data_IF_198799033315
#
_entry.id   IF_198799033315
#
_cell.length_a   1.000
_cell.length_b   1.000
_cell.length_c   1.000
_cell.angle_alpha   90.00
_cell.angle_beta   90.00
_cell.angle_gamma   90.00
#
_symmetry.space_group_name_H-M   'P 1'
#
loop_
_entity.id
_entity.type
_entity.pdbx_description
1 polymer ?
#
# COMPACT_ATOMS: atom_id res chain seq x y z
N UNK A 1 6.68 -46.04 34.46
CA UNK A 1 6.61 -45.48 33.01
C UNK A 1 6.46 -43.99 32.62
N UNK A 2 7.55 -43.76 31.64
CA UNK A 2 7.51 -42.82 31.11
C UNK A 2 6.52 -42.12 30.14
N UNK A 3 5.58 -41.06 30.41
CA UNK A 3 5.43 -40.07 29.26
C UNK A 3 5.34 -39.02 29.54
N UNK A 4 6.12 -37.66 29.38
CA UNK A 4 6.49 -36.80 28.18
C UNK A 4 5.19 -35.80 27.85
N UNK A 5 5.87 -34.74 28.61
CA UNK A 5 5.59 -33.03 28.37
C UNK A 5 5.51 -32.87 26.74
N UNK A 6 5.01 -32.27 26.19
CA UNK A 6 5.13 -32.11 24.67
C UNK A 6 4.51 -30.01 24.65
N UNK A 7 5.81 -29.41 24.92
CA UNK A 7 6.15 -28.31 24.86
C UNK A 7 5.72 -28.24 23.10
N UNK A 8 4.48 -27.37 22.81
CA UNK A 8 4.24 -26.75 21.60
C UNK A 8 5.19 -25.63 21.02
N UNK A 9 6.05 -25.90 20.44
CA UNK A 9 7.48 -25.07 19.62
C UNK A 9 6.97 -23.91 18.82
N UNK A 10 7.05 -22.97 19.55
CA UNK A 10 6.55 -21.78 18.81
C UNK A 10 8.00 -21.64 17.68
N UNK A 11 7.16 -21.82 16.09
CA UNK A 11 7.90 -21.27 15.48
C UNK A 11 7.85 -19.87 14.82
N UNK A 12 9.30 -19.42 14.83
CA UNK A 12 9.89 -17.88 14.54
C UNK A 12 9.32 -17.61 13.48
N UNK A 13 8.95 -16.23 13.60
CA UNK A 13 8.16 -15.44 12.62
C UNK A 13 9.65 -14.82 11.80
N UNK A 14 10.25 -15.61 10.90
CA UNK A 14 11.17 -15.01 10.08
C UNK A 14 10.48 -13.41 9.23
N UNK A 15 11.63 -12.81 9.61
CA UNK A 15 11.20 -11.10 9.37
C UNK A 15 10.68 -11.03 7.97
N UNK A 16 9.46 -10.74 7.86
CA UNK A 16 8.92 -9.68 6.96
C UNK A 16 9.21 -9.84 4.97
N UNK A 17 10.41 -10.45 4.72
CA UNK A 17 10.97 -10.82 3.18
C UNK A 17 9.74 -11.53 2.88
N UNK A 18 9.53 -11.08 1.57
CA UNK A 18 8.42 -11.48 0.79
C UNK A 18 9.21 -12.31 0.06
N UNK A 19 8.73 -13.73 -0.09
CA UNK A 19 9.46 -15.01 -0.59
C UNK A 19 9.51 -14.88 -2.49
N UNK A 20 10.99 -15.01 -2.53
CA UNK A 20 11.05 -14.92 -4.26
C UNK A 20 10.36 -15.56 -5.37
N UNK A 21 9.55 -16.67 -4.39
CA UNK A 21 8.44 -17.38 -5.29
C UNK A 21 7.28 -16.52 -5.32
N UNK A 22 6.84 -15.93 -4.25
CA UNK A 22 5.63 -15.06 -4.11
C UNK A 22 5.81 -13.75 -5.26
N UNK A 23 6.69 -13.38 -5.50
CA UNK A 23 7.16 -12.18 -6.57
C UNK A 23 7.16 -12.79 -7.79
N UNK A 24 7.32 -14.28 -8.20
CA UNK A 24 7.96 -14.71 -9.19
C UNK A 24 6.83 -14.20 -10.58
N UNK A 25 5.58 -14.22 -10.02
CA UNK A 25 4.72 -13.67 -11.15
C UNK A 25 4.69 -12.07 -11.58
N UNK A 26 5.33 -11.43 -11.10
CA UNK A 26 5.39 -10.04 -11.21
C UNK A 26 5.82 -9.42 -12.54
N UNK A 27 5.51 -8.55 -13.36
CA UNK A 27 6.69 -8.17 -14.19
C UNK A 27 7.68 -7.53 -13.92
N UNK A 28 8.58 -7.31 -14.83
CA UNK A 28 10.01 -7.07 -14.82
C UNK A 28 9.81 -5.37 -14.99
N UNK A 29 10.50 -4.71 -14.38
CA UNK A 29 10.89 -3.29 -14.94
C UNK A 29 11.98 -2.54 -14.84
N UNK A 30 12.66 -1.89 -15.45
CA UNK A 30 13.93 -1.21 -15.75
C UNK A 30 13.48 -0.12 -14.27
N UNK A 31 15.49 -0.15 -13.96
CA UNK A 31 15.38 0.48 -12.84
C UNK A 31 15.38 2.55 -13.10
N UNK A 32 15.57 2.61 -14.12
CA UNK A 32 15.73 4.28 -15.04
C UNK A 32 13.66 4.83 -14.14
N UNK A 33 14.11 5.68 -13.11
CA UNK A 33 13.53 6.49 -12.63
C UNK A 33 13.67 7.98 -13.08
N UNK A 34 12.49 8.86 -13.32
CA UNK A 34 12.55 9.99 -14.13
C UNK A 34 13.33 10.87 -13.43
N UNK A 35 14.21 12.08 -14.22
CA UNK A 35 15.16 13.06 -13.97
C UNK A 35 14.39 14.06 -12.57
N UNK A 36 13.07 14.07 -12.70
CA UNK A 36 12.34 14.59 -11.95
C UNK A 36 11.51 14.09 -10.14
N UNK A 37 12.53 12.42 -10.30
CA UNK A 37 11.70 12.04 -9.27
C UNK A 37 12.72 12.47 -7.76
N UNK A 38 11.94 12.26 -6.83
CA UNK A 38 12.50 13.08 -5.38
C UNK A 38 12.22 11.95 -4.40
N UNK A 39 14.08 11.76 -3.86
CA UNK A 39 13.53 10.58 -2.79
C UNK A 39 12.95 11.41 -1.27
N UNK A 40 11.98 10.66 -0.75
CA UNK A 40 11.66 10.77 0.29
C UNK A 40 12.15 10.00 1.40
N UNK A 41 12.71 10.61 2.64
CA UNK A 41 13.90 9.77 3.25
C UNK A 41 15.22 9.25 3.20
N UNK A 42 15.60 7.93 3.90
CA UNK A 42 16.87 7.65 3.23
C UNK A 42 17.03 6.44 2.76
N UNK A 43 17.78 6.43 1.40
CA UNK A 43 18.32 5.34 0.27
C UNK A 43 18.18 4.02 1.19
N UNK A 44 17.13 3.28 0.81
CA UNK A 44 17.10 1.96 1.12
C UNK A 44 18.42 1.20 1.53
N UNK A 45 18.49 0.07 1.60
CA UNK A 45 19.38 -1.16 1.47
C UNK A 45 18.89 -2.02 0.45
N UNK A 46 19.87 -2.89 -0.44
CA UNK A 46 19.08 -3.96 -1.07
C UNK A 46 18.60 -4.85 -0.72
N UNK A 47 17.53 -5.19 -1.93
CA UNK A 47 16.43 -5.95 -1.52
C UNK A 47 15.24 -5.22 -0.50
N UNK A 48 14.81 -4.04 -0.22
CA UNK A 48 13.79 -3.39 0.52
C UNK A 48 12.83 -2.74 -0.63
N UNK A 49 11.57 -3.10 -0.59
CA UNK A 49 10.37 -2.24 -0.83
C UNK A 49 10.64 -1.04 -2.01
N UNK A 50 11.13 -0.43 -2.62
CA UNK A 50 10.66 0.88 -3.39
C UNK A 50 9.50 1.43 -3.54
N UNK A 51 9.23 2.40 -3.27
CA UNK A 51 7.74 2.60 -3.42
C UNK A 51 7.59 3.77 -4.32
N UNK A 52 7.16 3.79 -5.46
CA UNK A 52 7.33 4.90 -6.33
C UNK A 52 5.60 5.35 -6.53
N UNK A 53 5.41 6.98 -5.72
CA UNK A 53 4.32 7.98 -5.78
C UNK A 53 4.12 8.66 -6.99
N UNK A 54 3.29 8.15 -7.92
CA UNK A 54 3.36 9.41 -9.14
C UNK A 54 2.25 11.02 -8.66
N UNK A 55 3.11 11.66 -9.16
CA UNK A 55 2.27 13.15 -9.11
C UNK A 55 0.74 13.37 -8.91
N UNK A 56 0.19 12.20 -9.57
CA UNK A 56 -1.25 12.35 -9.94
C UNK A 56 -1.86 11.50 -8.41
N UNK A 57 -1.83 10.73 -8.11
CA UNK A 57 -1.87 9.65 -6.85
C UNK A 57 -1.58 10.52 -5.45
N UNK A 58 -0.25 11.48 -5.37
CA UNK A 58 0.16 12.47 -4.40
C UNK A 58 -1.06 13.64 -4.43
N UNK A 59 -1.21 14.48 -5.54
CA UNK A 59 -2.22 15.58 -5.68
C UNK A 59 -3.90 14.70 -5.43
N UNK A 60 -4.13 13.59 -5.41
CA UNK A 60 -5.64 13.28 -5.29
C UNK A 60 -5.66 12.48 -3.27
N UNK A 61 -4.54 12.27 -3.22
CA UNK A 61 -4.25 12.11 -1.84
C UNK A 61 -4.24 13.58 -0.81
N UNK A 62 -3.53 14.42 -1.65
CA UNK A 62 -3.65 15.86 -1.01
C UNK A 62 -4.73 16.73 -1.10
N UNK A 63 -5.61 16.40 -2.13
CA UNK A 63 -6.81 17.22 -2.02
C UNK A 63 -7.40 16.62 -1.49
N UNK A 64 -7.73 15.19 -0.84
CA UNK A 64 -8.87 14.35 -0.36
C UNK A 64 -8.32 14.92 0.82
N UNK A 65 -7.08 14.99 1.77
CA UNK A 65 -6.17 15.10 2.70
C UNK A 65 -6.87 16.60 3.25
N UNK A 66 -7.35 17.62 2.47
CA UNK A 66 -7.54 18.89 3.21
C UNK A 66 -8.82 19.91 2.63
N UNK A 67 -9.83 18.58 2.13
CA UNK A 67 -11.01 18.61 1.97
C UNK A 67 -12.19 18.68 3.27
N UNK A 68 -11.49 18.06 4.76
CA UNK A 68 -11.98 18.22 5.87
C UNK A 68 -10.58 17.64 6.60
N UNK A 69 -10.75 18.89 7.87
CA UNK A 69 -9.28 19.20 8.76
C UNK A 69 -10.42 18.85 9.98
N UNK A 70 -11.36 18.26 10.54
CA UNK A 70 -11.71 18.32 11.85
C UNK A 70 -11.74 16.35 12.29
N UNK A 71 -11.45 15.32 10.83
CA UNK A 71 -12.14 14.46 11.01
C UNK A 71 -10.89 13.77 10.68
N UNK A 72 -10.05 12.23 10.91
CA UNK A 72 -9.51 11.49 9.91
C UNK A 72 -9.98 11.17 8.76
N UNK A 73 -9.17 11.08 7.52
CA UNK A 73 -9.94 10.53 6.12
C UNK A 73 -8.91 9.78 5.63
N UNK A 74 -9.32 8.68 4.70
CA UNK A 74 -8.34 7.71 4.55
C UNK A 74 -8.97 7.06 2.82
N UNK A 75 -7.93 6.46 2.21
CA UNK A 75 -8.64 5.96 0.65
C UNK A 75 -7.43 4.53 0.30
N UNK A 76 -7.92 3.85 -0.84
CA UNK A 76 -7.02 2.96 -1.35
C UNK A 76 -6.00 3.23 -2.02
N UNK A 77 -4.77 3.28 -2.67
CA UNK A 77 -3.59 3.49 -3.40
C UNK A 77 -3.78 2.55 -4.22
N UNK A 78 -3.56 2.68 -5.55
CA UNK A 78 -4.02 1.76 -6.58
C UNK A 78 -2.92 2.04 -7.61
N UNK A 79 -2.25 1.06 -8.19
CA UNK A 79 -1.08 0.53 -8.66
C UNK A 79 -0.57 -0.99 -9.46
N UNK A 80 0.52 -1.10 -9.25
CA UNK A 80 1.16 -2.38 -9.72
C UNK A 80 2.70 -2.44 -9.00
N UNK A 81 2.58 -3.96 -8.63
CA UNK A 81 4.09 -4.71 -8.28
C UNK A 81 5.11 -4.54 -9.14
N UNK A 82 6.20 -4.62 -9.28
CA UNK A 82 6.90 -4.85 -10.27
C UNK A 82 8.41 -5.68 -9.60
N UNK A 83 9.29 -6.50 -10.39
CA UNK A 83 10.45 -7.00 -10.06
C UNK A 83 11.34 -5.76 -10.07
N UNK A 84 12.75 -5.71 -9.69
CA UNK A 84 13.69 -5.14 -10.34
C UNK A 84 14.80 -5.45 -9.32
N UNK A 85 15.90 -5.91 -10.97
CA UNK A 85 16.99 -6.40 -9.92
C UNK A 85 16.43 -7.53 -8.79
N UNK A 86 17.40 -7.53 -7.69
CA UNK A 86 17.02 -7.96 -5.97
C UNK A 86 15.92 -7.67 -5.63
N UNK A 87 15.14 -6.99 -6.05
CA UNK A 87 14.10 -6.21 -5.57
C UNK A 87 12.33 -5.68 -5.62
N UNK A 88 12.08 -5.59 -5.21
CA UNK A 88 10.38 -4.82 -5.59
C UNK A 88 10.64 -3.34 -5.88
N UNK A 89 9.35 -3.05 -7.04
CA UNK A 89 9.10 -1.76 -6.58
C UNK A 89 7.24 -1.82 -6.66
N UNK A 90 6.76 -0.74 -5.92
CA UNK A 90 4.98 -0.68 -5.90
C UNK A 90 5.27 0.86 -6.74
N UNK A 91 4.83 0.86 -7.79
CA UNK A 91 4.24 1.95 -7.86
C UNK A 91 2.76 2.47 -7.94
N UNK A 92 2.78 3.57 -7.09
CA UNK A 92 1.26 4.26 -7.12
C UNK A 92 0.89 5.00 -7.99
N UNK A 93 -0.32 4.92 -8.32
CA UNK A 93 -0.46 5.54 -9.77
C UNK A 93 -1.77 6.09 -9.58
N UNK A 94 -2.25 6.00 -9.12
CA UNK A 94 -3.87 7.02 -8.34
C UNK A 94 -4.32 6.70 -6.81
N UNK A 95 -5.15 7.37 -6.44
CA UNK A 95 -5.76 7.26 -5.20
C UNK A 95 -7.21 7.23 -5.34
N UNK A 96 -7.92 6.47 -4.70
CA UNK A 96 -9.41 6.76 -4.44
C UNK A 96 -9.78 6.91 -2.52
N UNK A 97 -10.01 8.32 -2.84
CA UNK A 97 -11.11 8.14 -1.56
C UNK A 97 -11.93 8.04 -1.07
N UNK A 98 -12.00 6.87 0.43
CA UNK A 98 -12.84 6.38 0.88
C UNK A 98 -13.65 7.59 1.49
N UNK A 99 -15.36 6.80 1.18
CA UNK A 99 -16.66 7.72 2.03
C UNK A 99 -16.77 6.85 2.89
N UNK A 100 -16.52 7.46 4.61
CA UNK A 100 -17.16 6.41 5.52
C UNK A 100 -17.73 7.80 6.05
N UNK A 101 -19.12 7.20 7.07
CA UNK A 101 -19.88 7.82 8.21
C UNK A 101 -19.06 7.58 9.41
N UNK A 102 -17.70 6.24 9.59
CA UNK A 102 -17.40 6.38 10.61
C UNK A 102 -15.96 6.35 10.63
N UNK A 103 -16.09 8.24 11.08
CA UNK A 103 -14.62 8.62 10.86
C UNK A 103 -14.66 9.55 11.93
N UNK A 104 -13.84 10.05 12.43
CA UNK A 104 -13.95 11.08 13.82
C UNK A 104 -12.21 11.89 13.60
N UNK A 105 -11.96 12.75 14.82
CA UNK A 105 -11.03 13.52 14.83
C UNK A 105 -9.34 12.48 14.97
N UNK A 106 -9.92 11.19 15.49
CA UNK A 106 -8.30 10.58 15.88
C UNK A 106 -8.87 8.57 15.58
N UNK A 107 -9.82 8.90 14.81
CA UNK A 107 -10.07 7.64 13.77
C UNK A 107 -10.89 7.48 13.05
N UNK A 108 -10.21 6.08 11.70
CA UNK A 108 -10.78 5.93 10.38
C UNK A 108 -11.22 4.74 10.49
N UNK A 109 -12.13 3.99 9.87
CA UNK A 109 -12.84 2.94 9.66
C UNK A 109 -12.91 2.94 8.01
N UNK A 110 -11.87 1.70 7.57
CA UNK A 110 -12.94 1.56 6.26
C UNK A 110 -13.97 0.22 6.48
N UNK A 111 -15.04 0.55 6.29
CA UNK A 111 -16.57 -0.06 6.17
C UNK A 111 -16.56 -1.05 5.49
N UNK A 112 -17.47 -1.72 4.92
CA UNK A 112 -17.77 -2.76 4.01
C UNK A 112 -18.14 -2.02 3.41
N UNK A 113 -19.23 -0.77 3.70
CA UNK A 113 -19.71 -0.01 2.04
C UNK A 113 -18.47 0.84 1.59
N UNK A 114 -17.36 1.53 2.38
CA UNK A 114 -16.37 2.26 1.56
C UNK A 114 -15.32 0.71 0.99
N UNK A 115 -15.04 -0.02 1.25
CA UNK A 115 -14.83 -0.87 0.12
C UNK A 115 -15.72 -0.80 -1.09
N UNK A 116 -17.02 -1.32 -0.75
CA UNK A 116 -17.71 -2.14 -1.91
C UNK A 116 -17.60 -0.35 -2.92
N UNK A 117 -17.63 0.54 -2.45
CA UNK A 117 -17.32 1.81 -3.23
C UNK A 117 -16.22 2.00 -3.49
N UNK A 118 -15.18 1.70 -3.39
CA UNK A 118 -13.86 1.84 -3.65
C UNK A 118 -13.35 0.54 -4.67
N UNK A 119 -14.26 -0.47 -4.58
CA UNK A 119 -14.08 -1.40 -6.10
C UNK A 119 -14.95 -1.32 -6.69
N UNK A 120 -16.12 -0.29 -6.57
CA UNK A 120 -17.11 0.17 -8.17
C UNK A 120 -15.91 1.21 -8.44
N UNK A 121 -15.24 2.19 -7.80
CA UNK A 121 -15.24 3.23 -8.60
C UNK A 121 -13.68 3.04 -9.09
N UNK A 122 -12.54 1.82 -8.67
CA UNK A 122 -11.62 1.03 -9.35
C UNK A 122 -11.95 0.99 -10.52
N UNK A 123 -13.36 0.03 -10.77
CA UNK A 123 -13.54 -0.82 -11.84
C UNK A 123 -13.69 0.06 -12.79
N UNK A 124 -14.70 1.09 -12.41
CA UNK A 124 -15.21 2.29 -13.70
C UNK A 124 -13.75 3.12 -13.98
N UNK A 125 -13.15 3.22 -13.10
CA UNK A 125 -12.16 4.14 -13.82
C UNK A 125 -10.87 4.06 -13.84
N UNK A 126 -10.43 2.74 -12.97
CA UNK A 126 -8.85 2.17 -13.27
C UNK A 126 -9.47 1.06 -12.99
N UNK A 127 -9.89 0.16 -14.10
CA UNK A 127 -9.56 -1.41 -14.63
C UNK A 127 -8.42 -1.89 -14.11
N UNK A 128 -7.63 -1.42 -15.12
CA UNK A 128 -6.21 -2.05 -15.22
C UNK A 128 -4.96 -1.38 -13.96
N UNK A 129 -5.59 -1.15 -12.88
CA UNK A 129 -4.68 -0.96 -11.58
C UNK A 129 -5.24 -2.21 -10.28
N UNK A 130 -4.22 -2.36 -9.33
CA UNK A 130 -4.92 -3.43 -8.62
C UNK A 130 -4.26 -2.13 -7.24
N UNK A 131 -5.56 -2.50 -5.89
CA UNK A 131 -5.09 -1.83 -4.71
C UNK A 131 -3.50 -2.38 -4.00
N UNK A 132 -2.99 -1.74 -4.05
CA UNK A 132 -1.53 -1.59 -3.71
C UNK A 132 -1.49 -1.09 -2.00
N UNK A 133 -2.40 -0.66 -1.57
CA UNK A 133 -2.49 -0.25 -0.47
C UNK A 133 -3.13 0.83 0.23
N UNK A 134 -3.31 1.50 1.45
CA UNK A 134 -4.26 2.57 1.39
C UNK A 134 -3.44 3.62 2.57
N UNK A 135 -3.84 5.18 2.64
CA UNK A 135 -3.61 6.06 3.15
C UNK A 135 -4.94 6.41 4.68
N UNK A 136 -4.72 7.59 5.18
CA UNK A 136 -4.93 7.99 6.33
C UNK A 136 -3.82 9.53 6.69
N UNK A 137 -5.26 10.43 6.87
CA UNK A 137 -4.23 11.69 7.54
C UNK A 137 -4.64 11.63 8.85
N UNK A 138 -3.69 12.38 9.40
CA UNK A 138 -4.18 12.90 11.23
C UNK A 138 -3.75 14.37 11.18
N UNK A 139 -4.95 15.12 11.12
CA UNK A 139 -4.92 16.43 11.10
C UNK A 139 -4.62 17.36 12.22
#
# INVERSE_FOLDING_TARGET
MNSASTSSKQTGRENGRISHEDSAHLPVRPSNLPASAILHGDPLPPGQVIVLNNQTSLEQIRAHSISNLQSELGGALLGRAYRQDDGLIVEVQAAIPAVTADSGPVHFTFTADAWSQIHKDKQAQYPDLDIVGWFHTHP
#
